data_IF_230852277083
#
_entry.id   IF_230852277083
#
_cell.length_a   1.000
_cell.length_b   1.000
_cell.length_c   1.000
_cell.angle_alpha   90.00
_cell.angle_beta   90.00
_cell.angle_gamma   90.00
#
_symmetry.space_group_name_H-M   'P 1'
#
loop_
_entity.id
_entity.type
_entity.pdbx_description
1 polymer ?
#
# COMPACT_ATOMS: atom_id res chain seq x y z
N UNK A 1 1.94 25.65 -8.39
CA UNK A 1 2.48 24.32 -8.64
C UNK A 1 1.85 23.51 -7.26
N UNK A 2 1.22 22.66 -7.38
CA UNK A 2 0.31 21.39 -6.70
C UNK A 2 0.89 20.39 -6.82
N UNK A 3 1.89 19.14 -5.63
CA UNK A 3 2.81 18.47 -5.36
C UNK A 3 1.65 17.22 -6.51
N UNK A 4 2.41 16.77 -7.56
CA UNK A 4 2.05 15.45 -8.28
C UNK A 4 1.90 14.50 -7.38
N UNK A 5 0.56 13.69 -7.41
CA UNK A 5 0.01 13.79 -6.10
C UNK A 5 0.88 12.43 -5.44
N UNK A 6 0.34 12.45 -3.82
CA UNK A 6 1.16 11.01 -3.50
C UNK A 6 -0.15 9.92 -3.03
N UNK A 7 0.44 8.70 -2.87
CA UNK A 7 -0.70 7.35 -2.41
C UNK A 7 -0.39 7.03 -1.18
N UNK A 8 -0.91 7.11 -0.41
CA UNK A 8 -0.77 6.28 1.06
C UNK A 8 -1.77 5.12 0.79
N UNK A 9 -0.84 3.75 0.90
CA UNK A 9 -1.57 2.67 0.22
C UNK A 9 -1.23 1.14 1.53
N UNK A 10 -2.00 0.75 2.56
CA UNK A 10 -1.75 0.10 3.64
C UNK A 10 -1.75 -1.80 2.85
N UNK A 11 -1.08 -2.36 3.22
CA UNK A 11 -0.99 -3.96 2.75
C UNK A 11 -0.71 -4.90 4.01
N UNK A 12 -1.61 -5.97 4.07
CA UNK A 12 -2.08 -6.60 5.12
C UNK A 12 -1.98 -8.56 4.40
N UNK A 13 -1.79 -9.09 4.97
CA UNK A 13 -1.93 -10.50 4.94
C UNK A 13 -3.16 -10.83 5.11
N UNK A 14 -4.29 -10.88 4.43
CA UNK A 14 -5.55 -11.42 4.66
C UNK A 14 -6.29 -12.15 6.30
N UNK A 15 -7.31 -11.47 6.68
CA UNK A 15 -7.90 -12.52 6.98
C UNK A 15 -9.31 -11.91 6.01
N UNK A 16 -10.36 -13.19 6.58
CA UNK A 16 -11.70 -12.57 5.96
C UNK A 16 -12.14 -11.60 6.24
N UNK A 17 -12.33 -10.19 5.46
CA UNK A 17 -13.15 -8.76 5.40
C UNK A 17 -11.93 -7.93 5.14
N UNK A 18 -13.10 -6.47 4.99
CA UNK A 18 -11.62 -5.61 4.68
C UNK A 18 -11.18 -4.93 6.07
N UNK A 19 -9.76 -4.45 5.49
CA UNK A 19 -9.55 -3.59 4.34
C UNK A 19 -8.92 -5.62 3.87
N UNK A 20 -8.91 -5.59 2.11
CA UNK A 20 -8.57 -6.81 1.63
C UNK A 20 -7.29 -6.48 1.44
N UNK A 21 -5.95 -7.36 1.53
CA UNK A 21 -4.67 -7.50 0.97
C UNK A 21 -4.42 -7.26 0.16
N UNK A 22 -3.67 -5.91 -0.65
CA UNK A 22 -3.25 -5.38 -1.70
C UNK A 22 -1.34 -5.93 -1.94
N UNK A 23 -0.97 -6.20 -2.85
CA UNK A 23 0.77 -6.39 -2.77
C UNK A 23 1.18 -5.55 -3.27
N UNK A 24 2.26 -5.17 -3.42
CA UNK A 24 3.15 -4.07 -4.07
C UNK A 24 2.71 -4.49 -5.64
N UNK A 25 2.60 -6.01 -5.88
CA UNK A 25 2.44 -6.05 -7.46
C UNK A 25 1.38 -5.82 -7.71
N UNK A 26 0.28 -5.84 -6.77
CA UNK A 26 -1.10 -5.16 -7.78
C UNK A 26 -1.03 -3.72 -7.98
N UNK A 27 -0.09 -3.20 -7.44
CA UNK A 27 -0.26 -1.93 -7.16
C UNK A 27 0.91 -1.16 -8.31
N UNK A 28 1.69 -2.07 -8.74
CA UNK A 28 2.30 -1.84 -9.58
C UNK A 28 1.65 -2.37 -10.93
N UNK A 29 1.00 -3.46 -11.15
CA UNK A 29 0.13 -3.46 -12.31
C UNK A 29 -1.03 -2.77 -12.68
N UNK A 30 -1.38 -1.93 -11.63
CA UNK A 30 -2.70 -0.87 -11.16
C UNK A 30 -2.48 0.37 -11.98
N UNK A 31 -0.93 0.96 -11.37
CA UNK A 31 -0.58 2.03 -11.47
C UNK A 31 0.47 2.55 -12.58
N UNK A 32 1.29 1.32 -12.71
CA UNK A 32 2.28 1.65 -13.96
C UNK A 32 2.19 2.00 -15.16
N UNK A 33 1.05 1.62 -16.03
CA UNK A 33 0.31 2.15 -17.00
C UNK A 33 0.21 4.02 -17.29
N UNK A 34 0.09 4.94 -15.69
CA UNK A 34 -0.29 5.88 -15.35
C UNK A 34 0.76 6.77 -15.06
N UNK A 35 1.50 6.15 -13.97
CA UNK A 35 1.84 6.68 -13.01
C UNK A 35 3.68 5.82 -12.83
N UNK A 36 4.88 6.33 -12.57
CA UNK A 36 6.15 5.92 -11.95
C UNK A 36 6.02 5.45 -10.29
N UNK A 37 5.52 4.27 -10.27
CA UNK A 37 5.23 3.87 -8.96
C UNK A 37 6.66 4.21 -8.30
N UNK A 38 6.85 4.36 -7.13
CA UNK A 38 8.19 4.45 -6.01
C UNK A 38 7.84 4.33 -4.50
N UNK A 39 8.58 3.21 -3.84
CA UNK A 39 7.94 2.64 -2.65
C UNK A 39 8.79 3.77 -1.76
N UNK A 40 8.36 4.23 -0.90
CA UNK A 40 8.83 5.15 0.17
C UNK A 40 9.06 4.56 2.01
N UNK A 41 8.15 3.81 2.03
CA UNK A 41 7.99 3.37 3.06
C UNK A 41 6.97 2.13 3.37
N UNK A 42 7.99 0.93 4.04
CA UNK A 42 7.06 -0.25 4.60
C UNK A 42 7.21 -0.87 5.91
N UNK A 43 6.43 -1.23 6.92
CA UNK A 43 6.58 -0.48 8.33
C UNK A 43 5.59 -2.51 8.77
N UNK A 44 6.20 -3.44 9.22
CA UNK A 44 5.89 -4.07 10.40
C UNK A 44 4.95 -3.67 11.53
N UNK A 45 3.52 -3.29 11.27
CA UNK A 45 2.96 -2.84 12.60
C UNK A 45 1.91 -4.18 13.34
N UNK A 46 1.95 -5.29 13.11
CA UNK A 46 1.60 -6.70 13.86
C UNK A 46 2.15 -6.11 15.50
N UNK A 47 3.15 -5.41 16.27
CA UNK A 47 3.36 -5.29 17.11
C UNK A 47 2.48 -4.04 17.59
N UNK A 48 2.36 -3.13 17.00
CA UNK A 48 1.96 -1.67 17.15
C UNK A 48 0.12 -1.73 17.42
N UNK A 49 -0.54 -2.84 16.58
CA UNK A 49 -1.73 -2.71 16.15
C UNK A 49 -2.60 -4.34 16.86
N UNK A 50 -2.57 -4.23 17.88
CA UNK A 50 -2.65 -5.59 18.65
C UNK A 50 -4.22 -6.25 18.04
N UNK A 51 -5.20 -5.06 17.82
CA UNK A 51 -6.19 -5.83 17.79
C UNK A 51 -6.67 -6.42 16.02
N UNK A 52 -5.26 -6.52 14.87
CA UNK A 52 -5.27 -7.37 13.88
C UNK A 52 -4.85 -8.71 14.18
N UNK A 53 -4.01 -9.02 15.59
CA UNK A 53 -4.21 -10.30 15.97
C UNK A 53 -5.24 -10.97 16.38
N UNK A 54 -5.98 -10.41 17.29
CA UNK A 54 -7.41 -10.50 17.38
C UNK A 54 -8.36 -10.77 16.23
N UNK A 55 -8.34 -10.59 15.28
CA UNK A 55 -9.00 -10.70 13.68
C UNK A 55 -8.45 -11.70 13.16
N UNK A 56 -7.32 -12.55 13.79
CA UNK A 56 -6.47 -13.89 13.08
C UNK A 56 -5.72 -13.33 11.84
N UNK A 57 -5.05 -11.74 11.62
CA UNK A 57 -4.11 -11.02 11.05
C UNK A 57 -3.28 -11.80 11.34
N UNK A 58 -1.80 -12.54 10.91
CA UNK A 58 -0.42 -12.96 11.45
C UNK A 58 0.52 -12.28 10.77
N UNK A 59 0.09 -11.13 9.64
CA UNK A 59 1.08 -10.03 9.40
C UNK A 59 0.41 -9.38 8.98
N UNK A 60 1.07 -8.09 9.33
CA UNK A 60 0.15 -6.84 9.11
C UNK A 60 1.33 -5.56 9.02
N UNK A 61 1.28 -4.59 7.77
CA UNK A 61 2.02 -4.03 7.40
C UNK A 61 1.63 -2.86 6.65
N UNK A 62 2.55 -1.64 6.88
CA UNK A 62 2.00 -0.39 5.73
C UNK A 62 3.07 -0.05 4.93
N UNK A 63 2.61 0.87 4.21
CA UNK A 63 3.28 0.60 2.77
C UNK A 63 2.75 1.88 2.55
N UNK A 64 3.84 2.51 1.57
CA UNK A 64 3.76 3.79 1.33
C UNK A 64 4.47 4.14 -0.03
N UNK A 65 3.28 4.84 -1.34
CA UNK A 65 4.08 5.01 -2.68
C UNK A 65 4.04 6.24 -3.24
N UNK A 66 4.62 6.75 -3.59
CA UNK A 66 4.79 7.64 -4.26
C UNK A 66 4.55 7.25 -5.62
N UNK A 67 3.18 7.98 -6.55
CA UNK A 67 2.90 8.09 -7.22
C UNK A 67 3.11 9.28 -8.06
N UNK A 68 4.05 9.46 -9.22
CA UNK A 68 4.44 10.58 -10.52
C UNK A 68 4.11 10.00 -11.42
N UNK A 69 2.81 11.04 -12.10
CA UNK A 69 2.33 10.84 -12.69
C UNK A 69 2.90 10.93 -14.17
N UNK A 70 2.93 9.84 -15.14
CA UNK A 70 3.56 10.12 -16.75
C UNK A 70 2.87 11.44 -17.40
N UNK A 71 3.95 12.03 -17.80
CA UNK A 71 3.58 13.20 -18.91
C UNK A 71 2.96 12.60 -20.01
N UNK A 72 1.49 13.67 -20.24
CA UNK A 72 1.23 13.04 -21.29
C UNK A 72 2.20 13.64 -22.74
N UNK A 73 2.47 12.85 -23.59
CA UNK A 73 3.11 13.42 -24.74
C UNK A 73 2.34 14.34 -25.59
#
# INVERSE_FOLDING_TARGET
>A
MAPEGRVLLVEHDGFAGPPYEVREADVRELFSPAFAVRPLQREDRMGAEPHWRERGCTRFEEAAYLLTRHRAG
#
